data_IF_083940154019
#
_entry.id   IF_083940154019
#
_cell.length_a   1.000
_cell.length_b   1.000
_cell.length_c   1.000
_cell.angle_alpha   90.00
_cell.angle_beta   90.00
_cell.angle_gamma   90.00
#
_symmetry.space_group_name_H-M   'P 1'
#
loop_
_entity.id
_entity.type
_entity.pdbx_description
1 polymer ?
#
# COMPACT_ATOMS: atom_id res chain seq x y z
N UNK A 1 8.83 32.39 -14.72
CA UNK A 1 10.08 32.87 -15.32
C UNK A 1 10.17 32.57 -17.27
N UNK A 2 10.10 33.15 -18.13
CA UNK A 2 10.43 32.50 -19.59
C UNK A 2 11.53 32.51 -19.71
N UNK A 3 12.52 31.49 -20.06
CA UNK A 3 13.57 31.10 -20.12
C UNK A 3 13.83 30.95 -21.65
N UNK A 4 14.22 32.15 -22.30
CA UNK A 4 14.24 32.17 -23.88
C UNK A 4 15.97 31.45 -24.24
N UNK A 5 15.83 30.06 -24.52
CA UNK A 5 17.22 29.45 -25.31
C UNK A 5 17.39 30.19 -26.97
N UNK A 6 18.39 30.83 -27.37
CA UNK A 6 18.63 31.65 -28.46
C UNK A 6 18.86 30.33 -29.72
N UNK A 7 19.11 29.38 -29.39
CA UNK A 7 19.79 28.47 -30.45
C UNK A 7 19.17 27.51 -31.24
N UNK A 8 17.53 27.28 -30.64
CA UNK A 8 16.91 26.06 -31.55
C UNK A 8 15.77 26.79 -32.12
N UNK A 9 15.42 26.74 -33.72
CA UNK A 9 14.29 26.97 -33.87
C UNK A 9 13.08 26.18 -33.70
N UNK A 10 12.46 27.04 -33.17
CA UNK A 10 10.65 25.79 -32.70
C UNK A 10 10.57 25.29 -31.40
N UNK A 11 11.74 25.73 -30.46
CA UNK A 11 11.64 25.42 -28.74
C UNK A 11 10.25 25.26 -28.36
N UNK A 12 9.56 24.73 -27.87
CA UNK A 12 8.77 24.65 -26.61
C UNK A 12 9.29 24.95 -25.30
N UNK A 13 9.45 26.29 -24.42
CA UNK A 13 9.78 25.62 -23.33
C UNK A 13 8.70 24.89 -22.17
N UNK A 14 8.97 24.45 -21.42
CA UNK A 14 8.18 23.64 -20.76
C UNK A 14 7.68 24.34 -19.78
N UNK A 15 6.04 24.37 -19.29
CA UNK A 15 5.43 25.10 -18.52
C UNK A 15 5.75 24.19 -16.88
N UNK A 16 4.87 25.14 -15.97
CA UNK A 16 4.63 23.72 -14.94
C UNK A 16 3.91 22.65 -15.63
N UNK A 17 2.60 23.34 -16.08
CA UNK A 17 1.38 22.22 -16.65
C UNK A 17 2.80 20.94 -17.02
N UNK A 18 3.18 21.27 -18.27
CA UNK A 18 4.12 20.34 -18.60
C UNK A 18 5.05 19.48 -17.21
N UNK A 19 5.61 20.00 -16.89
CA UNK A 19 6.01 19.00 -15.27
C UNK A 19 5.46 18.78 -14.32
N UNK A 20 4.05 18.93 -14.03
CA UNK A 20 2.93 18.30 -13.43
C UNK A 20 2.32 17.36 -14.22
N UNK A 21 2.86 17.63 -15.82
CA UNK A 21 2.25 16.18 -16.54
C UNK A 21 3.88 15.01 -16.42
N UNK A 22 5.00 15.63 -16.68
CA UNK A 22 6.04 14.67 -16.59
C UNK A 22 6.04 14.01 -15.11
N UNK A 23 5.69 14.50 -13.87
CA UNK A 23 5.16 13.65 -12.79
C UNK A 23 4.48 12.82 -12.63
N UNK A 24 3.00 13.07 -14.07
CA UNK A 24 2.51 12.09 -14.01
C UNK A 24 2.80 10.71 -14.93
N UNK A 25 4.33 10.54 -15.30
CA UNK A 25 4.13 9.65 -16.05
C UNK A 25 5.37 8.90 -15.72
N UNK A 26 5.74 8.83 -14.20
CA UNK A 26 6.65 7.83 -13.07
C UNK A 26 5.84 7.19 -12.31
N UNK A 27 6.01 6.41 -11.78
CA UNK A 27 5.61 4.91 -11.66
C UNK A 27 5.94 4.42 -9.87
N UNK A 28 6.81 4.72 -8.93
CA UNK A 28 7.22 4.28 -8.23
C UNK A 28 6.44 3.63 -7.12
N UNK A 29 7.03 3.29 -6.41
CA UNK A 29 6.12 2.32 -5.14
C UNK A 29 5.41 3.98 -4.18
N UNK A 30 6.16 4.61 -3.84
CA UNK A 30 5.41 6.06 -3.47
C UNK A 30 6.01 7.23 -4.49
N UNK A 31 5.08 7.68 -4.45
CA UNK A 31 5.13 8.89 -5.62
C UNK A 31 5.05 10.42 -4.68
N UNK A 32 6.07 10.79 -5.14
CA UNK A 32 5.98 13.01 -4.55
C UNK A 32 6.06 13.55 -5.52
N UNK A 33 4.38 14.14 -5.22
CA UNK A 33 4.16 15.39 -6.06
C UNK A 33 4.07 16.62 -5.11
N UNK A 34 2.63 17.51 -4.81
CA UNK A 34 2.27 18.27 -4.02
C UNK A 34 1.66 17.77 -2.76
N UNK A 35 1.66 16.29 -2.79
CA UNK A 35 1.03 15.18 -1.71
C UNK A 35 1.87 14.13 -2.08
N UNK A 36 2.10 13.28 -1.21
CA UNK A 36 2.36 11.55 -1.02
C UNK A 36 1.82 10.87 -1.60
N UNK A 37 1.49 9.83 -3.07
CA UNK A 37 0.84 8.94 -3.01
C UNK A 37 1.29 7.36 -3.02
N UNK A 38 0.45 6.82 -2.19
CA UNK A 38 0.93 5.48 -1.38
C UNK A 38 0.20 4.53 -3.12
N UNK A 39 1.33 3.48 -3.38
CA UNK A 39 1.02 2.96 -5.10
C UNK A 39 0.73 1.49 -4.98
N UNK A 40 0.89 0.63 -3.71
CA UNK A 40 1.77 -0.79 -3.94
C UNK A 40 -0.23 -1.91 -3.56
N UNK A 41 -1.07 -0.78 -3.22
CA UNK A 41 -2.01 -1.60 -3.11
C UNK A 41 -3.22 -2.16 -4.00
N UNK A 42 -3.36 -3.82 -4.27
CA UNK A 42 -4.16 -4.22 -4.59
C UNK A 42 -5.84 -3.57 -4.60
N UNK A 43 -6.65 -3.24 -5.63
CA UNK A 43 -8.02 -3.08 -5.82
C UNK A 43 -8.68 -4.21 -4.68
N UNK A 44 -9.52 -3.91 -3.97
CA UNK A 44 -10.62 -5.03 -3.40
C UNK A 44 -12.35 -4.31 -2.80
N UNK A 45 -12.76 -5.12 -2.71
CA UNK A 45 -13.89 -4.65 -2.41
C UNK A 45 -14.03 -3.65 -1.64
N UNK A 46 -15.13 -3.19 -1.24
CA UNK A 46 -15.68 -1.63 -0.72
C UNK A 46 -15.01 -1.56 1.15
N UNK A 47 -15.62 -2.92 1.67
CA UNK A 47 -14.68 -2.91 2.93
C UNK A 47 -13.16 -2.40 3.21
N UNK A 48 -12.54 -3.38 2.02
CA UNK A 48 -11.07 -3.43 2.02
C UNK A 48 -10.49 -1.80 1.50
N UNK A 49 -11.65 -1.42 0.26
CA UNK A 49 -11.36 -0.12 -0.18
C UNK A 49 -11.45 1.13 0.73
N UNK A 50 -11.99 1.31 2.01
CA UNK A 50 -11.80 2.39 3.12
C UNK A 50 -10.85 1.91 4.17
N UNK A 51 -10.38 0.78 4.37
CA UNK A 51 -9.30 0.67 5.10
C UNK A 51 -7.79 0.88 4.29
N UNK A 52 -7.33 0.47 3.00
CA UNK A 52 -6.25 1.31 2.55
C UNK A 52 -6.12 2.94 3.03
N UNK A 53 -6.81 3.90 2.94
CA UNK A 53 -6.71 5.38 3.10
C UNK A 53 -7.02 5.18 4.75
N UNK A 54 -7.39 4.82 5.71
CA UNK A 54 -6.88 4.53 6.63
C UNK A 54 -6.16 3.93 7.51
N UNK A 55 -5.59 3.06 6.74
CA UNK A 55 -4.06 2.74 7.25
C UNK A 55 -2.92 3.41 6.79
N UNK A 56 -3.05 4.04 5.65
CA UNK A 56 -1.91 5.08 5.98
C UNK A 56 -2.19 6.43 6.56
N UNK A 57 -4.03 7.21 6.96
CA UNK A 57 -3.61 7.83 7.81
C UNK A 57 -3.09 7.41 8.86
N UNK A 58 -3.30 6.29 9.96
CA UNK A 58 -3.19 6.02 11.33
C UNK A 58 -1.81 5.92 10.84
N UNK A 59 -0.93 5.68 10.09
CA UNK A 59 0.29 5.66 10.23
C UNK A 59 0.85 7.12 10.40
N UNK A 60 0.51 7.65 9.40
CA UNK A 60 1.39 8.64 8.85
C UNK A 60 1.18 10.42 9.43
N UNK A 61 -0.72 10.60 10.03
CA UNK A 61 -0.92 11.41 10.33
C UNK A 61 -1.02 11.32 12.12
N UNK A 62 0.02 10.67 12.55
CA UNK A 62 -0.40 10.16 13.99
C UNK A 62 1.40 10.28 14.37
N UNK A 63 2.06 11.33 15.23
CA UNK A 63 3.63 11.65 15.32
C UNK A 63 4.33 10.01 15.92
N UNK A 64 3.48 9.48 16.94
CA UNK A 64 3.72 8.75 17.83
C UNK A 64 4.15 7.38 16.59
N UNK A 65 2.80 6.75 15.86
CA UNK A 65 2.85 6.10 15.01
C UNK A 65 3.70 6.01 14.09
N UNK A 66 4.33 7.48 13.36
CA UNK A 66 4.85 7.45 12.32
C UNK A 66 6.43 7.33 12.91
N UNK A 67 6.45 7.65 14.04
CA UNK A 67 7.84 7.45 14.88
C UNK A 67 8.39 6.39 15.30
N UNK A 68 7.24 5.08 15.74
CA UNK A 68 7.40 3.90 15.58
C UNK A 68 7.59 3.00 14.35
N UNK A 69 7.13 3.73 13.14
CA UNK A 69 7.07 3.13 11.89
C UNK A 69 8.98 3.49 11.78
N UNK A 70 8.97 4.58 11.67
CA UNK A 70 10.88 5.28 11.45
C UNK A 70 12.00 3.78 12.67
N UNK A 71 11.58 3.68 13.78
CA UNK A 71 12.29 2.82 14.15
C UNK A 71 12.31 1.88 14.58
N UNK A 72 11.25 0.91 13.50
CA UNK A 72 10.89 -0.39 12.78
C UNK A 72 12.00 -0.84 11.43
N UNK A 73 11.82 0.38 10.95
CA UNK A 73 12.72 0.30 9.71
C UNK A 73 13.91 1.23 9.38
N UNK A 74 14.52 1.21 10.84
CA UNK A 74 15.69 2.13 10.53
C UNK A 74 17.25 1.31 10.03
N UNK A 75 16.80 -0.12 10.92
CA UNK A 75 17.86 -0.90 10.12
C UNK A 75 17.64 -1.23 8.90
N UNK A 76 16.72 -1.56 8.14
CA UNK A 76 16.10 -1.95 7.57
C UNK A 76 17.76 -2.11 5.81
N UNK A 77 17.99 -2.46 5.29
CA UNK A 77 19.00 -2.63 4.20
C UNK A 77 18.21 -2.22 3.35
N UNK A 78 18.89 -1.67 1.91
CA UNK A 78 17.95 -1.60 0.85
C UNK A 78 17.92 -2.66 -0.10
N UNK A 79 18.82 -3.85 0.31
CA UNK A 79 18.30 -4.88 -0.37
C UNK A 79 17.36 -5.69 0.48
N UNK A 80 17.28 -5.84 1.47
CA UNK A 80 15.79 -6.20 2.44
C UNK A 80 14.82 -5.28 1.92
N UNK A 81 14.43 -4.40 1.61
CA UNK A 81 13.72 -3.59 1.18
C UNK A 81 13.07 -3.91 -0.50
N UNK A 82 14.18 -4.43 -1.37
CA UNK A 82 13.85 -4.89 -2.29
C UNK A 82 13.39 -6.12 -2.71
N UNK A 83 14.21 -7.51 -1.78
CA UNK A 83 13.65 -8.65 -1.32
C UNK A 83 12.67 -8.43 -1.53
N UNK A 84 11.93 -8.04 0.03
CA UNK A 84 10.13 -8.00 0.20
C UNK A 84 9.42 -7.72 -0.89
N UNK A 85 9.71 -6.35 -1.90
CA UNK A 85 9.40 -5.62 -2.88
C UNK A 85 8.56 -6.96 -3.81
N UNK A 86 10.14 -7.91 -4.11
CA UNK A 86 10.18 -8.50 -5.18
C UNK A 86 9.32 -10.01 -4.82
N UNK A 87 9.49 -10.77 -3.73
CA UNK A 87 9.04 -11.68 -3.14
C UNK A 87 7.40 -11.75 -2.40
N UNK A 88 7.01 -10.37 -1.80
CA UNK A 88 5.48 -10.20 -1.58
C UNK A 88 4.30 -10.56 -2.53
N UNK A 89 4.87 -10.17 -3.83
CA UNK A 89 3.71 -10.46 -5.04
C UNK A 89 3.47 -12.37 -4.98
N UNK A 90 4.38 -13.02 -4.86
CA UNK A 90 4.00 -14.77 -4.55
C UNK A 90 3.68 -14.93 -3.22
N UNK A 91 4.21 -14.48 -2.21
CA UNK A 91 4.52 -15.26 -0.94
C UNK A 91 3.51 -14.39 0.35
N UNK A 92 2.98 -12.97 -0.35
CA UNK A 92 2.16 -12.29 0.80
C UNK A 92 2.78 -12.49 1.94
N UNK A 93 1.87 -12.08 3.45
CA UNK A 93 2.71 -12.08 4.68
C UNK A 93 3.41 -13.24 5.14
N UNK A 94 3.22 -14.57 4.11
CA UNK A 94 4.12 -15.93 4.45
C UNK A 94 5.85 -15.54 3.73
N UNK A 95 6.11 -14.58 3.19
CA UNK A 95 7.09 -14.11 3.29
C UNK A 95 8.21 -14.28 4.32
N UNK A 96 9.40 -15.04 4.21
CA UNK A 96 9.91 -14.81 5.29
C UNK A 96 10.64 -13.84 5.30
N UNK A 97 10.99 -13.14 6.70
CA UNK A 97 11.97 -11.72 6.66
C UNK A 97 12.45 -11.92 8.41
N UNK A 98 14.36 -11.99 8.12
CA UNK A 98 14.92 -11.83 9.29
C UNK A 98 14.37 -13.26 9.70
N UNK A 99 14.38 -12.88 11.43
CA UNK A 99 13.97 -14.17 12.28
C UNK A 99 12.55 -14.76 12.07
N UNK A 100 11.53 -14.28 11.01
CA UNK A 100 10.35 -14.55 10.88
C UNK A 100 9.90 -14.76 9.67
N UNK A 101 8.15 -14.34 9.94
CA UNK A 101 7.30 -13.79 8.55
C UNK A 101 7.24 -12.40 8.41
N UNK A 102 6.67 -11.69 7.43
CA UNK A 102 6.50 -10.39 6.86
C UNK A 102 5.03 -10.58 7.69
N UNK A 103 4.18 -11.39 7.93
CA UNK A 103 3.06 -11.47 9.36
C UNK A 103 3.45 -10.81 10.48
N UNK A 104 4.76 -11.21 11.00
CA UNK A 104 4.91 -10.79 11.93
C UNK A 104 5.26 -9.14 12.21
N UNK A 105 5.97 -8.93 11.21
CA UNK A 105 5.82 -7.56 10.97
C UNK A 105 4.49 -6.53 10.45
N UNK A 106 4.30 -6.84 9.72
CA UNK A 106 2.51 -6.32 9.90
C UNK A 106 1.33 -6.53 10.61
N UNK A 107 1.06 -7.70 11.71
CA UNK A 107 0.74 -7.01 13.07
C UNK A 107 1.28 -5.92 14.08
N UNK A 108 2.80 -5.73 13.96
CA UNK A 108 3.12 -4.59 14.59
C UNK A 108 2.65 -3.72 13.74
N UNK A 109 2.92 -3.41 12.62
CA UNK A 109 2.15 -2.34 12.22
C UNK A 109 0.65 -1.81 11.47
N UNK A 110 -0.08 -3.00 11.80
CA UNK A 110 -1.55 -2.85 11.57
C UNK A 110 -1.83 -2.19 12.79
N UNK A 111 -1.14 -3.16 14.24
CA UNK A 111 -1.02 -2.26 15.34
C UNK A 111 -0.66 -0.89 15.65
N UNK A 112 0.13 -0.04 15.36
CA UNK A 112 0.41 1.17 15.23
C UNK A 112 -0.47 1.80 14.40
N UNK A 113 -0.78 1.64 12.71
CA UNK A 113 -1.94 2.30 12.60
C UNK A 113 -3.02 2.38 13.05
N UNK A 114 -3.58 0.87 13.71
CA UNK A 114 -4.92 1.46 14.45
C UNK A 114 -4.72 2.16 15.77
N UNK A 115 -3.53 2.17 16.35
CA UNK A 115 -3.17 3.25 17.88
C UNK A 115 -3.63 4.56 16.83
N UNK A 116 -2.51 5.08 15.90
CA UNK A 116 -2.68 6.10 15.64
C UNK A 116 -4.23 7.10 15.18
N UNK A 117 -4.88 6.00 14.58
CA UNK A 117 -6.53 6.33 14.36
C UNK A 117 -7.32 6.26 15.68
N UNK A 118 -6.89 6.22 16.70
CA UNK A 118 -7.81 5.65 18.33
C UNK A 118 -7.18 7.14 18.49
N UNK A 119 -6.09 7.85 18.52
CA UNK A 119 -5.43 8.94 19.35
C UNK A 119 -6.12 10.33 18.45
N UNK A 120 -6.52 9.89 17.24
CA UNK A 120 -6.86 11.25 16.47
C UNK A 120 -8.11 11.17 16.85
N UNK A 121 -9.07 9.97 17.53
CA UNK A 121 -10.41 10.62 17.93
C UNK A 121 -11.52 10.42 17.10
N UNK A 122 -11.98 10.43 15.92
CA UNK A 122 -13.12 10.85 15.24
C UNK A 122 -13.75 9.42 14.79
N UNK A 123 -13.18 8.03 15.61
CA UNK A 123 -13.52 6.65 15.85
C UNK A 123 -13.55 5.97 14.29
N UNK A 124 -12.73 6.24 13.43
CA UNK A 124 -12.12 5.55 11.90
C UNK A 124 -11.41 4.63 11.98
N UNK A 125 -11.11 4.03 13.77
CA UNK A 125 -10.59 2.38 13.89
C UNK A 125 -10.88 1.23 12.99
N UNK A 126 -12.33 1.41 13.32
CA UNK A 126 -13.51 0.38 12.27
C UNK A 126 -13.12 -0.07 10.58
N UNK A 127 -12.86 1.28 10.07
CA UNK A 127 -12.24 0.67 8.88
C UNK A 127 -10.72 0.18 8.56
N UNK A 128 -9.72 -0.64 9.99
CA UNK A 128 -8.89 -1.09 9.36
C UNK A 128 -9.13 -3.01 10.16
N UNK A 129 -10.53 -3.01 10.74
CA UNK A 129 -11.35 -4.14 11.02
C UNK A 129 -10.84 -5.83 9.55
N UNK A 130 -10.91 -5.07 8.86
CA UNK A 130 -10.27 -6.21 7.67
C UNK A 130 -8.89 -6.46 7.95
N UNK A 131 -8.26 -5.27 7.62
CA UNK A 131 -6.85 -5.33 7.69
C UNK A 131 -5.81 -6.03 8.89
N UNK A 132 -6.80 -6.21 9.76
CA UNK A 132 -6.45 -6.90 11.06
C UNK A 132 -6.21 -8.24 10.61
N UNK A 133 -7.71 -8.80 10.86
CA UNK A 133 -8.01 -9.89 10.28
C UNK A 133 -6.85 -10.69 9.17
N UNK A 134 -6.38 -9.55 8.62
CA UNK A 134 -5.42 -10.82 7.56
C UNK A 134 -4.29 -10.27 8.41
N UNK A 135 -4.05 -9.38 8.99
CA UNK A 135 -2.57 -9.30 9.66
C UNK A 135 -2.58 -10.80 10.87
N UNK A 136 -3.82 -10.72 11.58
CA UNK A 136 -3.87 -11.95 12.36
C UNK A 136 -3.64 -13.29 11.96
N UNK A 137 -4.56 -13.54 10.38
CA UNK A 137 -4.71 -14.57 10.04
C UNK A 137 -3.13 -14.73 9.02
N UNK A 138 -2.86 -14.14 8.30
CA UNK A 138 -1.64 -13.86 7.18
C UNK A 138 -1.82 -14.52 6.24
N UNK A 139 -3.27 -14.70 6.02
CA UNK A 139 -4.08 -15.49 5.02
C UNK A 139 -4.79 -13.65 3.63
N UNK A 140 -3.92 -13.87 2.67
CA UNK A 140 -4.18 -12.41 1.90
C UNK A 140 -5.53 -12.61 1.25
N UNK A 141 -6.23 -11.87 0.75
CA UNK A 141 -7.58 -11.84 -0.27
C UNK A 141 -7.98 -12.72 -0.99
N UNK A 142 -6.23 -12.29 -2.12
CA UNK A 142 -5.81 -13.50 -2.75
C UNK A 142 -5.86 -15.19 -2.71
N UNK A 143 -5.20 -15.60 -1.09
CA UNK A 143 -5.37 -16.52 -0.79
C UNK A 143 -7.22 -17.28 -0.41
N UNK A 144 -7.31 -16.42 -0.14
CA UNK A 144 -9.35 -16.65 0.24
C UNK A 144 -9.73 -17.32 -0.99
N UNK A 145 -9.38 -16.37 -2.33
CA UNK A 145 -9.97 -16.95 -3.54
C UNK A 145 -9.58 -18.23 -4.25
N UNK A 146 -8.60 -18.12 -3.86
CA UNK A 146 -7.63 -19.67 -4.30
C UNK A 146 -8.37 -20.66 -3.66
N UNK A 147 -8.51 -20.39 -2.13
CA UNK A 147 -8.93 -21.76 -1.63
C UNK A 147 -10.72 -21.83 -2.14
N UNK A 148 -11.50 -20.55 -2.64
CA UNK A 148 -12.49 -21.00 -2.82
C UNK A 148 -12.75 -21.42 -4.43
N UNK A 149 -11.44 -21.19 -5.42
CA UNK A 149 -11.34 -21.74 -6.82
C UNK A 149 -11.17 -23.05 -6.68
N UNK A 150 -10.19 -23.21 -6.01
CA UNK A 150 -9.74 -25.35 -5.97
C UNK A 150 -10.19 -25.69 -4.54
N UNK A 151 -11.72 -25.18 -3.95
CA UNK A 151 -13.13 -25.97 -3.10
C UNK A 151 -13.90 -25.80 -4.02
N UNK A 152 -14.79 -24.73 -3.45
CA UNK A 152 -16.64 -24.68 -3.64
C UNK A 152 -16.81 -24.75 -5.21
N UNK A 153 -15.81 -23.68 -5.91
CA UNK A 153 -15.76 -23.25 -6.86
C UNK A 153 -15.65 -24.51 -8.34
N UNK A 154 -14.80 -25.51 -7.59
CA UNK A 154 -14.63 -26.48 -8.04
C UNK A 154 -13.71 -25.84 -9.64
N UNK A 155 -12.95 -25.15 -9.40
CA UNK A 155 -11.94 -24.37 -10.37
C UNK A 155 -12.64 -23.88 -11.34
N UNK A 156 -13.92 -23.55 -11.55
CA UNK A 156 -14.01 -22.21 -11.87
C UNK A 156 -14.06 -21.21 -11.99
N UNK A 157 -13.74 -20.11 -12.40
CA UNK A 157 -13.65 -18.64 -11.70
C UNK A 157 -14.55 -18.16 -12.08
N UNK A 158 -15.74 -18.17 -13.07
CA UNK A 158 -17.00 -17.86 -13.26
C UNK A 158 -17.72 -16.89 -11.68
N UNK A 159 -17.68 -17.57 -10.39
CA UNK A 159 -18.37 -17.17 -9.53
C UNK A 159 -17.75 -16.46 -8.98
N UNK A 160 -16.61 -15.78 -9.38
CA UNK A 160 -15.57 -14.31 -8.71
C UNK A 160 -16.34 -13.11 -8.66
N UNK A 161 -17.07 -13.25 -10.21
CA UNK A 161 -18.12 -11.73 -10.61
C UNK A 161 -19.64 -11.68 -9.64
N UNK A 162 -19.81 -12.73 -9.00
CA UNK A 162 -21.16 -12.76 -7.92
C UNK A 162 -20.18 -12.53 -6.57
N UNK A 163 -19.38 -13.15 -6.44
CA UNK A 163 -18.52 -12.74 -4.98
C UNK A 163 -17.50 -11.58 -4.72
N UNK A 164 -16.90 -10.65 -5.88
CA UNK A 164 -16.97 -9.20 -5.67
C UNK A 164 -17.18 -8.37 -6.24
N UNK A 165 -18.78 -8.88 -6.64
CA UNK A 165 -19.35 -7.69 -7.28
C UNK A 165 -19.89 -5.90 -6.19
N UNK A 166 -19.69 -5.14 -6.75
CA UNK A 166 -19.95 -3.91 -6.17
C UNK A 166 -21.48 -3.48 -6.26
#
# INVERSE_FOLDING_TARGET
>A
MAGKRCCIPGEVIPTISDWEMHLGTIYPEVRLRKYLEMRGAGSGPWKTFCGLPAFWTGLLYDEVSLQNVLDMIADWTTEERQMLRDKVPKTGLKTPFRGGLLQHVAENVVKFAKDGLERRGLNESGFLDGVVEVAITGVAPAEKLLQLYSGEWGQNIDPVFEELRY
#
